data_IF_569597000749
#
_entry.id   IF_569597000749
#
_cell.length_a   1.000
_cell.length_b   1.000
_cell.length_c   1.000
_cell.angle_alpha   90.00
_cell.angle_beta   90.00
_cell.angle_gamma   90.00
#
_symmetry.space_group_name_H-M   'P 1'
#
loop_
_entity.id
_entity.type
_entity.pdbx_description
1 polymer ?
#
# COMPACT_ATOMS: atom_id res chain seq x y z
N UNK A 1 -0.61 -23.85 -1.36
CA UNK A 1 0.54 -24.03 -1.63
C UNK A 1 1.21 -22.63 -1.68
N UNK A 2 1.15 -21.91 -2.09
CA UNK A 2 1.70 -20.64 -2.06
C UNK A 2 1.77 -20.18 -0.81
N UNK A 3 0.88 -20.32 0.25
CA UNK A 3 0.15 -19.78 1.50
C UNK A 3 0.88 -20.64 2.34
N UNK A 4 1.31 -21.60 2.15
CA UNK A 4 1.56 -23.27 3.16
C UNK A 4 3.15 -22.14 3.17
N UNK A 5 3.55 -21.96 2.35
CA UNK A 5 5.30 -21.52 2.59
C UNK A 5 5.30 -20.30 3.51
N UNK A 6 4.54 -19.70 3.27
CA UNK A 6 4.67 -18.18 4.36
C UNK A 6 4.21 -18.73 5.68
N UNK A 7 4.17 -19.92 5.89
CA UNK A 7 4.29 -20.48 7.30
C UNK A 7 5.74 -20.27 8.16
N UNK A 8 6.45 -20.06 6.77
CA UNK A 8 8.22 -20.55 7.57
C UNK A 8 8.99 -18.89 7.88
N UNK A 9 9.25 -18.59 9.24
CA UNK A 9 9.37 -17.67 9.43
C UNK A 9 10.63 -16.95 9.04
N UNK A 10 11.45 -17.75 8.19
CA UNK A 10 12.93 -17.52 7.81
C UNK A 10 12.72 -16.70 6.33
N UNK A 11 11.83 -16.81 6.05
CA UNK A 11 11.46 -15.75 4.66
C UNK A 11 10.70 -14.29 4.93
N UNK A 12 11.51 -13.85 5.04
CA UNK A 12 12.14 -11.99 5.68
C UNK A 12 12.37 -11.12 4.50
N UNK A 13 12.57 -11.21 3.60
CA UNK A 13 12.74 -9.86 2.43
C UNK A 13 11.93 -10.06 0.99
N UNK A 14 11.12 -9.02 0.72
CA UNK A 14 10.40 -8.63 0.09
C UNK A 14 11.13 -7.74 -0.57
N UNK A 15 11.49 -8.38 -2.07
CA UNK A 15 11.98 -6.74 -3.42
C UNK A 15 10.79 -6.44 -4.05
N UNK A 16 11.15 -4.87 -3.80
CA UNK A 16 9.51 -4.00 -4.42
C UNK A 16 10.66 -2.94 -4.76
N UNK A 17 9.64 -2.81 -6.28
CA UNK A 17 10.06 -1.98 -7.15
C UNK A 17 9.23 -0.99 -7.17
N UNK A 18 9.38 0.22 -6.69
CA UNK A 18 8.60 1.57 -6.39
C UNK A 18 8.56 2.02 -7.69
N UNK A 19 7.56 2.46 -8.24
CA UNK A 19 7.10 3.07 -9.58
C UNK A 19 6.21 4.33 -9.48
N UNK A 20 6.86 5.57 -9.42
CA UNK A 20 5.98 6.67 -9.46
C UNK A 20 5.54 7.60 -10.28
N UNK A 21 3.91 7.17 -10.26
CA UNK A 21 2.96 7.61 -11.11
C UNK A 21 2.73 8.61 -10.94
N UNK A 22 2.98 10.00 -11.11
CA UNK A 22 2.35 11.22 -10.99
C UNK A 22 1.27 11.36 -12.24
N UNK A 23 0.22 11.79 -11.74
CA UNK A 23 -1.02 11.95 -12.84
C UNK A 23 -0.44 13.18 -13.79
N UNK A 24 -0.04 14.14 -12.94
CA UNK A 24 0.43 15.06 -13.71
C UNK A 24 1.80 14.93 -14.54
N UNK A 25 2.57 14.37 -14.03
CA UNK A 25 4.22 14.45 -14.70
C UNK A 25 4.44 12.71 -15.43
N UNK A 26 4.37 12.26 -16.28
CA UNK A 26 4.82 11.00 -17.34
C UNK A 26 5.99 10.66 -16.33
N UNK A 27 6.84 10.91 -15.84
CA UNK A 27 8.03 10.87 -15.71
C UNK A 27 8.05 9.51 -14.51
N UNK A 28 8.45 8.12 -14.79
CA UNK A 28 7.80 7.15 -13.95
C UNK A 28 9.48 6.93 -13.31
N UNK A 29 9.65 7.41 -12.00
CA UNK A 29 10.72 6.99 -11.25
C UNK A 29 10.65 5.89 -10.73
N UNK A 30 11.64 4.43 -10.69
CA UNK A 30 11.76 3.14 -10.59
C UNK A 30 12.56 3.11 -9.08
N UNK A 31 12.17 3.49 -7.84
CA UNK A 31 12.67 2.96 -6.72
C UNK A 31 12.60 1.39 -6.45
N UNK A 32 14.01 0.71 -6.10
CA UNK A 32 13.57 -0.42 -5.51
C UNK A 32 13.93 0.06 -4.18
N UNK A 33 12.71 -0.91 -3.38
CA UNK A 33 12.63 -0.52 -1.96
C UNK A 33 13.12 -2.46 -1.24
N UNK A 34 13.96 -2.27 -0.14
CA UNK A 34 14.10 -3.58 0.26
C UNK A 34 13.29 -3.92 1.48
N UNK A 35 12.18 -4.55 2.02
CA UNK A 35 11.73 -4.84 2.94
C UNK A 35 12.26 -5.95 3.77
N UNK A 36 12.92 -5.32 4.78
CA UNK A 36 13.47 -6.26 5.55
C UNK A 36 13.00 -6.39 7.36
N UNK A 37 11.32 -6.66 7.03
CA UNK A 37 10.66 -6.75 8.29
C UNK A 37 10.26 -8.28 8.20
N UNK A 38 9.85 -8.96 9.80
CA UNK A 38 9.01 -10.06 9.89
C UNK A 38 7.75 -9.52 9.87
N UNK A 39 7.52 -10.26 8.85
CA UNK A 39 5.72 -10.01 8.40
C UNK A 39 5.43 -10.99 9.61
N UNK A 40 4.04 -10.77 10.43
CA UNK A 40 3.42 -11.72 11.12
C UNK A 40 2.47 -12.20 10.63
N UNK A 41 2.61 -13.50 9.94
CA UNK A 41 2.09 -14.51 9.24
C UNK A 41 0.73 -14.79 9.75
N UNK A 42 0.70 -15.00 10.85
CA UNK A 42 -0.32 -15.14 11.85
C UNK A 42 -1.83 -14.26 11.53
N UNK A 43 -1.45 -13.20 11.90
CA UNK A 43 -2.31 -11.75 11.13
C UNK A 43 -2.71 -11.94 10.02
N UNK A 44 -1.63 -12.19 8.86
CA UNK A 44 -1.97 -12.49 7.38
C UNK A 44 -2.98 -13.44 7.33
N UNK A 45 -2.55 -14.68 7.86
CA UNK A 45 -3.57 -16.02 7.75
C UNK A 45 -5.16 -16.09 8.23
N UNK A 46 -5.44 -15.14 9.47
CA UNK A 46 -6.81 -15.07 9.87
C UNK A 46 -7.56 -13.79 9.48
N UNK A 47 -6.92 -13.51 8.30
CA UNK A 47 -7.41 -12.54 7.31
C UNK A 47 -8.28 -13.16 6.37
N UNK A 48 -9.34 -12.54 5.92
CA UNK A 48 -10.61 -13.33 4.57
C UNK A 48 -9.53 -12.93 3.16
N UNK A 49 -8.97 -11.86 3.54
CA UNK A 49 -8.18 -11.71 1.93
C UNK A 49 -6.50 -11.22 2.63
N UNK A 50 -5.93 -12.17 2.20
CA UNK A 50 -4.26 -12.48 2.77
C UNK A 50 -3.79 -12.20 1.54
N UNK A 51 -3.92 -11.45 0.63
CA UNK A 51 -3.34 -10.47 -0.70
C UNK A 51 -3.26 -9.24 -0.14
N UNK A 52 -4.49 -8.55 0.55
CA UNK A 52 -4.83 -7.41 0.66
C UNK A 52 -4.17 -7.36 2.01
N UNK A 53 -4.36 -7.94 3.13
CA UNK A 53 -3.81 -7.66 4.16
C UNK A 53 -1.85 -7.47 3.80
N UNK A 54 -1.78 -8.57 3.33
CA UNK A 54 0.47 -8.46 3.13
C UNK A 54 0.56 -7.12 2.18
N UNK A 55 -0.39 -6.97 1.37
CA UNK A 55 0.36 -5.72 0.50
C UNK A 55 -0.11 -4.42 1.67
N UNK A 56 -1.23 -4.29 2.45
CA UNK A 56 -1.08 -3.36 3.62
C UNK A 56 0.14 -3.54 4.61
N UNK A 57 1.05 -4.24 4.79
CA UNK A 57 1.80 -4.46 5.50
C UNK A 57 2.99 -4.40 4.92
N UNK A 58 2.79 -4.75 3.71
CA UNK A 58 4.14 -3.78 2.59
C UNK A 58 4.02 -2.76 2.77
N UNK A 59 3.04 -1.82 2.46
CA UNK A 59 3.39 -0.66 2.07
C UNK A 59 3.31 0.10 3.90
N UNK A 60 2.81 -0.12 4.38
CA UNK A 60 2.78 -0.02 6.10
C UNK A 60 4.61 0.18 6.25
N UNK A 61 4.94 -0.82 6.13
CA UNK A 61 6.86 -0.85 6.43
C UNK A 61 7.20 -0.11 5.60
N UNK A 62 6.72 0.25 4.21
CA UNK A 62 7.92 0.92 3.39
C UNK A 62 7.50 2.58 4.01
N UNK A 63 6.09 2.70 4.34
CA UNK A 63 6.14 4.53 4.87
C UNK A 63 6.72 4.37 6.56
N UNK A 64 6.85 3.34 6.70
CA UNK A 64 7.45 3.59 8.27
C UNK A 64 8.79 3.64 8.17
N UNK A 65 9.52 2.98 7.18
CA UNK A 65 11.09 3.31 7.09
C UNK A 65 11.20 4.46 6.28
N UNK A 66 10.16 5.03 5.77
CA UNK A 66 10.85 6.68 5.09
C UNK A 66 10.60 7.48 6.05
N UNK A 67 9.00 7.26 7.18
CA UNK A 67 9.18 8.25 8.17
C UNK A 67 10.48 8.23 9.18
N UNK A 68 11.02 6.76 9.52
CA UNK A 68 12.55 7.00 9.90
C UNK A 68 13.62 7.49 9.49
N UNK A 69 13.93 7.59 8.12
CA UNK A 69 14.71 8.20 7.31
C UNK A 69 14.54 9.39 7.04
N UNK A 70 13.60 9.95 7.42
CA UNK A 70 13.16 11.75 6.94
C UNK A 70 12.66 12.17 8.73
N UNK A 71 12.91 11.59 9.35
CA UNK A 71 11.99 11.99 10.75
C UNK A 71 10.73 12.61 10.57
N UNK A 72 9.69 12.21 9.94
CA UNK A 72 8.06 12.04 9.96
C UNK A 72 7.69 11.44 11.13
N UNK A 73 6.31 11.96 11.01
CA UNK A 73 5.18 11.01 11.90
C UNK A 73 5.33 9.73 11.53
N UNK A 74 5.25 8.93 12.83
CA UNK A 74 4.75 7.65 12.67
C UNK A 74 3.93 7.18 11.54
N UNK A 75 3.55 6.38 10.64
CA UNK A 75 2.22 6.00 10.55
C UNK A 75 1.31 5.47 11.10
N UNK A 76 0.43 5.28 10.63
CA UNK A 76 -0.84 4.24 11.91
C UNK A 76 -1.71 3.75 10.99
N UNK A 77 -1.75 2.06 11.08
CA UNK A 77 -2.68 1.16 10.17
C UNK A 77 -4.35 1.56 10.69
N UNK A 78 -5.21 2.42 10.18
CA UNK A 78 -6.36 2.88 10.56
C UNK A 78 -7.25 1.80 10.25
N UNK A 79 -7.41 0.79 9.73
CA UNK A 79 -7.87 -0.19 9.06
C UNK A 79 -7.74 -1.30 10.03
N UNK A 80 -6.39 -1.34 10.90
CA UNK A 80 -6.57 -2.67 11.84
C UNK A 80 -7.12 -1.93 13.10
N UNK A 81 -6.50 -0.73 13.69
CA UNK A 81 -6.78 0.73 15.18
C UNK A 81 -8.58 1.08 14.82
N UNK A 82 -8.92 1.34 13.73
CA UNK A 82 -9.88 2.33 13.96
C UNK A 82 -11.13 1.56 13.13
N UNK A 83 -10.76 0.53 12.55
CA UNK A 83 -12.14 -0.65 11.44
C UNK A 83 -12.11 0.16 10.22
N UNK A 84 -12.66 -0.88 9.17
CA UNK A 84 -12.90 -0.34 7.91
C UNK A 84 -13.48 1.00 7.51
N UNK A 85 -14.68 1.21 8.45
CA UNK A 85 -15.66 2.18 7.71
C UNK A 85 -14.85 3.48 7.42
N UNK A 86 -13.56 4.01 7.85
CA UNK A 86 -12.89 5.47 7.37
C UNK A 86 -12.64 5.35 5.56
N UNK A 87 -12.62 4.71 5.09
CA UNK A 87 -12.67 4.26 3.78
C UNK A 87 -11.36 4.59 2.93
N UNK A 88 -10.29 4.87 3.91
CA UNK A 88 -8.56 4.49 3.89
C UNK A 88 -7.86 3.37 4.82
N UNK A 89 -6.57 2.88 4.37
CA UNK A 89 -6.24 1.89 5.29
C UNK A 89 -4.64 2.66 6.31
N UNK A 90 -4.01 3.00 5.92
CA UNK A 90 -2.83 4.21 6.37
C UNK A 90 -3.34 5.28 6.69
N UNK A 91 -3.16 5.75 7.86
CA UNK A 91 -2.45 7.37 7.96
C UNK A 91 -1.24 7.59 8.31
N UNK A 92 -0.71 8.74 7.26
CA UNK A 92 0.60 9.06 7.37
C UNK A 92 1.03 10.48 7.26
N UNK A 93 2.29 11.60 7.24
CA UNK A 93 2.04 12.73 7.52
C UNK A 93 3.42 12.54 6.40
N UNK A 94 3.54 14.05 5.67
CA UNK A 94 4.39 14.45 5.00
C UNK A 94 5.50 15.45 5.67
N UNK A 95 6.51 15.80 5.46
CA UNK A 95 7.58 16.76 5.60
C UNK A 95 7.10 17.97 6.45
N UNK A 96 5.96 18.42 5.74
CA UNK A 96 4.92 19.68 6.38
C UNK A 96 4.46 19.45 7.55
N UNK A 97 3.97 17.67 8.47
CA UNK A 97 3.29 17.81 8.93
C UNK A 97 1.85 17.31 8.74
N UNK A 98 1.93 17.43 7.14
CA UNK A 98 0.31 17.51 6.84
C UNK A 98 -0.20 15.95 6.59
N UNK A 99 -1.42 15.73 6.79
CA UNK A 99 -1.74 14.02 6.84
C UNK A 99 -2.26 13.41 5.87
N UNK A 100 -1.68 12.71 5.57
CA UNK A 100 -1.97 11.65 4.03
C UNK A 100 -2.88 10.70 4.63
N UNK A 101 -3.98 10.22 3.36
CA UNK A 101 -4.60 9.25 3.66
C UNK A 101 -4.47 8.21 2.52
N UNK A 102 -3.80 7.45 2.89
CA UNK A 102 -3.21 5.84 1.84
C UNK A 102 -4.14 4.96 2.25
N UNK A 103 -4.58 4.28 0.51
CA UNK A 103 -5.65 3.35 0.34
C UNK A 103 -4.53 2.12 -0.37
N UNK A 104 -4.82 1.09 0.19
CA UNK A 104 -3.53 -0.05 -0.89
C UNK A 104 -4.68 -1.00 -1.40
N UNK A 105 -3.87 -1.11 -2.41
CA UNK A 105 -4.59 -1.94 -3.62
C UNK A 105 -3.93 -3.18 -4.10
N UNK A 106 -3.92 -4.48 -3.27
CA UNK A 106 -2.96 -5.35 -3.52
C UNK A 106 -3.68 -6.40 -4.31
N UNK A 107 -2.89 -6.96 -5.32
CA UNK A 107 -3.55 -7.84 -6.19
C UNK A 107 -2.02 -8.73 -6.82
N UNK A 108 -1.97 -10.11 -7.14
CA UNK A 108 -1.04 -11.09 -7.70
C UNK A 108 -1.11 -10.66 -9.11
N UNK A 109 -2.28 -10.21 -9.68
CA UNK A 109 -2.51 -9.87 -11.19
C UNK A 109 -1.40 -8.85 -11.80
N UNK A 110 -1.66 -8.92 -12.97
CA UNK A 110 -0.75 -7.89 -13.83
C UNK A 110 -1.33 -6.71 -13.44
N UNK A 111 -0.71 -5.50 -13.35
CA UNK A 111 -0.92 -4.00 -13.79
C UNK A 111 -2.20 -4.13 -14.81
N UNK A 112 -2.66 -4.51 -16.08
CA UNK A 112 -3.34 -4.50 -16.88
C UNK A 112 -4.42 -4.96 -16.06
N UNK A 113 -4.85 -5.36 -15.02
CA UNK A 113 -6.11 -6.27 -14.70
C UNK A 113 -6.57 -5.04 -13.89
N UNK A 114 -6.13 -4.23 -13.47
CA UNK A 114 -7.02 -3.13 -12.84
C UNK A 114 -7.25 -3.67 -11.78
N UNK A 115 -8.30 -2.61 -10.62
CA UNK A 115 -8.51 -3.04 -9.31
C UNK A 115 -9.82 -2.75 -9.08
N UNK A 116 -10.32 -2.91 -8.09
CA UNK A 116 -11.87 -2.43 -7.81
C UNK A 116 -11.41 -1.23 -7.07
N UNK A 117 -12.46 -0.49 -6.76
CA UNK A 117 -12.80 0.97 -5.58
C UNK A 117 -13.92 1.22 -4.85
N UNK A 118 -13.98 0.68 -3.49
CA UNK A 118 -15.69 1.00 -3.04
C UNK A 118 -16.48 2.45 -3.42
N UNK A 119 -17.52 2.40 -2.98
CA UNK A 119 -18.10 3.82 -2.99
C UNK A 119 -17.42 4.49 -1.73
N UNK A 120 -17.14 3.88 -0.49
CA UNK A 120 -16.64 4.61 0.63
C UNK A 120 -15.30 4.94 0.15
N UNK A 121 -14.35 4.51 -0.25
CA UNK A 121 -13.24 5.01 -0.93
C UNK A 121 -12.95 6.44 -1.73
N UNK A 122 -14.32 6.35 -2.91
CA UNK A 122 -14.43 7.32 -3.79
C UNK A 122 -14.82 8.48 -2.79
N UNK A 123 -15.47 8.17 -1.81
CA UNK A 123 -16.29 9.05 -1.17
C UNK A 123 -14.99 10.02 -0.08
N UNK A 124 -14.23 9.36 0.11
CA UNK A 124 -12.94 9.34 1.40
C UNK A 124 -12.02 10.19 0.31
N UNK A 125 -11.43 10.01 -1.00
CA UNK A 125 -11.05 10.91 -1.62
C UNK A 125 -11.24 11.84 -2.37
N UNK A 126 -12.19 12.23 -1.89
CA UNK A 126 -13.30 13.70 -2.27
C UNK A 126 -12.55 14.46 -1.25
N UNK A 127 -11.82 14.20 -0.02
CA UNK A 127 -12.18 15.24 1.05
C UNK A 127 -10.77 15.85 0.96
N UNK A 128 -10.82 18.03 0.77
CA UNK A 128 -9.83 18.51 0.15
C UNK A 128 -8.37 18.59 1.38
N UNK A 129 -8.98 18.05 2.41
CA UNK A 129 -8.34 18.34 3.82
C UNK A 129 -7.17 17.33 3.93
N UNK A 130 -7.15 16.45 3.32
CA UNK A 130 -6.71 15.46 3.35
C UNK A 130 -5.73 14.43 2.14
N UNK A 131 -5.17 14.62 1.88
CA UNK A 131 -4.53 14.21 0.61
C UNK A 131 -4.68 12.64 0.15
N UNK A 132 -5.64 12.09 -0.68
CA UNK A 132 -5.47 10.49 -1.08
C UNK A 132 -4.43 9.87 -1.76
N UNK A 133 -3.82 8.85 -1.39
CA UNK A 133 -3.10 8.54 -1.97
C UNK A 133 -3.41 7.16 -2.13
N UNK A 134 -3.07 5.97 -3.25
CA UNK A 134 -3.72 5.03 -3.66
C UNK A 134 -1.95 4.51 -3.55
N UNK A 135 -1.56 2.88 -2.93
CA UNK A 135 -0.89 2.62 -3.47
C UNK A 135 -0.95 1.31 -3.83
N UNK A 136 -0.78 0.82 -5.27
CA UNK A 136 -1.61 -0.23 -6.30
C UNK A 136 -0.08 -1.20 -5.89
N UNK A 137 -0.58 -2.78 -5.46
CA UNK A 137 0.39 -3.59 -5.39
C UNK A 137 0.36 -4.40 -6.31
N UNK A 138 0.88 -4.63 -7.12
CA UNK A 138 1.00 -5.27 -8.42
C UNK A 138 1.78 -6.48 -8.44
N UNK A 139 1.70 -7.69 -9.26
CA UNK A 139 2.51 -9.07 -9.64
C UNK A 139 2.79 -9.30 -8.25
N UNK A 140 2.59 -9.54 -7.41
CA UNK A 140 2.88 -9.95 -5.68
C UNK A 140 3.16 -11.39 -5.84
N UNK A 141 4.41 -11.92 -5.62
CA UNK A 141 4.54 -13.07 -6.09
C UNK A 141 5.58 -13.51 -4.75
N UNK A 142 5.01 -14.10 -3.70
CA UNK A 142 4.82 -14.56 -2.50
C UNK A 142 6.15 -15.64 -2.35
N UNK A 143 6.51 -16.14 -3.56
CA UNK A 143 7.30 -17.59 -3.62
C UNK A 143 8.70 -16.74 -4.11
N UNK A 144 9.07 -15.51 -4.94
CA UNK A 144 9.95 -15.25 -5.18
C UNK A 144 10.00 -13.90 -4.04
N UNK A 145 8.98 -13.32 -3.19
CA UNK A 145 9.44 -12.48 -2.31
C UNK A 145 9.38 -11.15 -3.40
N UNK A 146 8.56 -10.90 -4.15
CA UNK A 146 8.83 -9.66 -5.09
C UNK A 146 7.48 -8.70 -5.60
N UNK A 147 7.06 -7.62 -5.66
CA UNK A 147 6.12 -7.16 -6.24
C UNK A 147 6.48 -6.08 -6.97
N UNK A 148 5.78 -5.40 -7.44
CA UNK A 148 5.19 -3.75 -8.10
C UNK A 148 4.64 -3.02 -7.25
N UNK A 149 5.17 -1.84 -7.12
CA UNK A 149 4.44 -0.35 -6.59
C UNK A 149 3.71 0.59 -7.80
N UNK A 150 2.40 0.84 -7.46
CA UNK A 150 2.33 2.23 -8.45
C UNK A 150 1.63 2.98 -7.30
N UNK A 151 2.29 4.50 -7.13
CA UNK A 151 1.22 5.48 -6.65
C UNK A 151 0.42 6.33 -6.65
N UNK A 152 -0.35 6.69 -6.74
CA UNK A 152 -1.28 7.61 -7.74
C UNK A 152 -1.70 8.35 -6.66
N UNK A 153 -1.66 9.93 -6.70
CA UNK A 153 -2.41 11.20 -6.04
C UNK A 153 -3.17 11.60 -6.54
N UNK A 154 -4.09 12.11 -5.31
CA UNK A 154 -5.50 12.94 -5.71
C UNK A 154 -6.54 12.11 -5.59
N UNK A 155 -7.55 12.80 -6.07
CA UNK A 155 -8.96 12.26 -5.87
C UNK A 155 -8.99 11.26 -6.90
N UNK A 156 -9.90 9.86 -6.58
CA UNK A 156 -10.27 8.54 -8.04
C UNK A 156 -10.48 9.50 -9.13
N UNK A 157 -11.79 10.15 -9.10
CA UNK A 157 -12.21 10.50 -10.17
C UNK A 157 -10.99 11.31 -11.60
N UNK A 158 -10.17 11.87 -10.90
CA UNK A 158 -9.12 13.05 -11.53
C UNK A 158 -7.95 12.00 -11.96
N UNK A 159 -8.12 10.51 -11.19
CA UNK A 159 -6.95 9.84 -11.66
C UNK A 159 -7.47 8.69 -12.58
N UNK A 160 -8.67 8.16 -12.85
CA UNK A 160 -9.63 7.19 -13.12
C UNK A 160 -10.63 7.63 -14.10
N UNK A 161 -10.88 7.72 -15.31
CA UNK A 161 -12.25 7.98 -16.07
C UNK A 161 -13.04 6.96 -15.51
N UNK A 162 -14.02 7.45 -15.08
CA UNK A 162 -15.18 6.59 -14.12
C UNK A 162 -16.36 6.63 -15.35
#
# INVERSE_FOLDING_TARGET
>A
EEIEELQNPSSKDFEIICKKNDAVDNKKDKQTVKIIKKIDWKKVQDSKDKIGALGEEIVFDILTQEAEKNNLKKPIHVSKEEGDGVGYDIRAWDKDDKELHIEVKASKEKYSDGFEITRNEIEASKNKDYPYIIYRVYNLDIKNKNCSIEIYSGPVYEIYSL
#
